data_IF_369853255420
#
_entry.id   IF_369853255420
#
_cell.length_a   1.000
_cell.length_b   1.000
_cell.length_c   1.000
_cell.angle_alpha   90.00
_cell.angle_beta   90.00
_cell.angle_gamma   90.00
#
_symmetry.space_group_name_H-M   'P 1'
#
loop_
_entity.id
_entity.type
_entity.pdbx_description
1 polymer ?
#
# COMPACT_ATOMS: atom_id res chain seq x y z
N UNK A 1 4.65 8.89 12.90
CA UNK A 1 4.26 8.98 11.45
C UNK A 1 4.15 10.88 11.62
N UNK A 2 4.86 11.10 10.60
CA UNK A 2 4.56 12.66 10.13
C UNK A 2 3.45 13.13 8.97
N UNK A 3 2.75 13.73 9.71
CA UNK A 3 1.86 14.18 8.65
C UNK A 3 1.88 15.35 8.24
N UNK A 4 3.11 16.08 7.91
CA UNK A 4 3.41 17.10 7.41
C UNK A 4 4.55 16.79 6.14
N UNK A 5 5.01 15.58 6.34
CA UNK A 5 6.24 15.05 5.40
C UNK A 5 5.24 14.00 4.65
N UNK A 6 3.96 13.09 5.53
CA UNK A 6 3.54 11.95 4.88
C UNK A 6 4.80 10.55 5.18
N UNK A 7 5.93 11.03 6.07
CA UNK A 7 6.75 10.09 6.06
C UNK A 7 6.49 9.08 7.41
N UNK A 8 6.08 7.65 7.44
CA UNK A 8 5.69 6.29 8.25
C UNK A 8 7.21 5.76 8.80
N UNK A 9 7.48 5.33 9.88
CA UNK A 9 8.55 5.01 10.49
C UNK A 9 8.02 3.51 10.35
N UNK A 10 8.11 1.93 9.77
CA UNK A 10 7.96 1.26 10.50
C UNK A 10 8.63 0.21 11.16
N UNK A 11 8.95 0.50 12.44
CA UNK A 11 9.89 0.16 13.35
C UNK A 11 9.84 -1.48 13.23
N UNK A 12 8.93 -2.56 13.52
CA UNK A 12 8.60 -4.22 13.89
C UNK A 12 8.52 -4.44 12.03
N UNK A 13 8.78 -4.92 11.13
CA UNK A 13 8.28 -5.58 9.93
C UNK A 13 8.17 -6.73 10.04
N UNK A 14 8.31 -7.80 8.86
CA UNK A 14 8.51 -9.13 8.65
C UNK A 14 9.95 -9.13 8.80
N UNK A 15 10.44 -9.73 9.84
CA UNK A 15 12.65 -10.03 9.91
C UNK A 15 12.86 -8.61 10.68
N UNK A 16 12.06 -7.98 11.19
CA UNK A 16 12.50 -6.73 12.75
C UNK A 16 13.41 -5.33 12.12
N UNK A 17 13.28 -5.92 10.40
CA UNK A 17 13.93 -4.50 10.04
C UNK A 17 13.14 -3.39 10.04
N UNK A 18 13.31 -2.21 10.35
CA UNK A 18 12.81 -0.40 10.22
C UNK A 18 12.76 -0.06 8.66
N UNK A 19 11.33 0.18 8.35
CA UNK A 19 11.49 0.89 7.39
C UNK A 19 10.60 2.02 7.01
N UNK A 20 11.19 2.69 6.05
CA UNK A 20 10.32 4.23 5.83
C UNK A 20 9.43 3.83 4.83
N UNK A 21 8.28 3.73 4.86
CA UNK A 21 6.78 4.37 3.66
C UNK A 21 6.38 5.52 3.60
N UNK A 22 5.65 6.40 2.51
CA UNK A 22 5.26 7.53 2.62
C UNK A 22 3.24 7.60 2.01
N UNK A 23 3.05 8.56 2.98
CA UNK A 23 1.49 8.66 2.91
C UNK A 23 1.56 9.77 1.50
N UNK A 24 0.65 9.35 0.51
CA UNK A 24 0.03 10.54 -0.13
C UNK A 24 -1.18 11.54 0.13
N UNK A 25 -1.08 12.53 -0.31
CA UNK A 25 -1.31 13.80 -0.08
C UNK A 25 -3.29 13.54 0.03
N UNK A 26 -3.71 12.43 -0.48
CA UNK A 26 -5.42 12.45 -0.29
C UNK A 26 -5.53 11.41 1.02
N UNK A 27 -4.42 10.42 1.24
CA UNK A 27 -4.06 9.75 2.44
C UNK A 27 -4.32 10.31 4.02
N UNK A 28 -3.48 11.56 4.00
CA UNK A 28 -3.14 12.54 5.13
C UNK A 28 -4.22 13.48 5.28
N UNK A 29 -4.80 13.68 4.21
CA UNK A 29 -5.96 14.53 4.13
C UNK A 29 -7.28 13.32 5.04
N UNK A 30 -7.39 12.12 4.75
CA UNK A 30 -8.81 11.35 5.40
C UNK A 30 -8.18 10.92 6.69
N UNK A 31 -6.76 10.74 7.19
CA UNK A 31 -6.30 10.59 8.42
C UNK A 31 -6.25 11.67 9.33
N UNK A 32 -6.41 13.38 8.66
CA UNK A 32 -6.56 14.38 9.50
C UNK A 32 -7.77 14.44 9.40
N UNK A 33 -8.38 13.72 9.15
CA UNK A 33 -10.03 14.07 9.24
C UNK A 33 -10.41 13.08 10.35
N UNK A 34 -10.33 12.48 10.39
CA UNK A 34 -10.15 10.68 11.22
C UNK A 34 -9.95 11.84 12.24
N UNK A 35 -8.36 11.98 12.96
CA UNK A 35 -8.12 12.19 13.80
C UNK A 35 -9.01 13.33 14.47
N UNK A 36 -9.44 14.07 13.72
CA UNK A 36 -10.61 15.11 14.25
C UNK A 36 -11.79 14.86 15.28
N UNK A 37 -12.44 13.80 14.55
CA UNK A 37 -13.17 13.06 14.99
C UNK A 37 -12.82 12.30 16.16
N UNK A 38 -11.83 11.63 16.82
CA UNK A 38 -11.16 10.67 17.80
C UNK A 38 -11.60 11.66 18.76
N UNK A 39 -12.22 11.21 19.88
CA UNK A 39 -12.27 11.57 21.16
C UNK A 39 -11.51 11.06 22.39
N UNK A 40 -10.84 9.77 21.94
CA UNK A 40 -10.06 9.05 22.75
C UNK A 40 -8.54 9.39 22.89
N UNK A 41 -7.62 8.94 23.75
CA UNK A 41 -6.50 9.29 24.31
C UNK A 41 -5.95 7.96 24.19
N UNK A 42 -5.72 7.02 23.31
CA UNK A 42 -5.12 5.95 22.49
C UNK A 42 -4.39 6.29 22.00
N UNK A 43 -2.75 6.20 22.14
CA UNK A 43 -1.55 6.12 21.17
C UNK A 43 -1.52 5.57 19.66
N UNK A 44 -2.56 4.43 19.61
CA UNK A 44 -2.93 3.63 18.46
C UNK A 44 -3.64 4.25 17.76
N UNK A 45 -3.14 4.71 15.80
CA UNK A 45 -3.49 5.78 15.08
C UNK A 45 -5.13 4.94 15.00
N UNK A 46 -5.41 3.66 15.06
CA UNK A 46 -6.58 2.90 14.38
C UNK A 46 -6.83 2.63 15.79
N UNK A 47 -8.32 2.85 16.47
CA UNK A 47 -9.10 2.30 17.47
C UNK A 47 -10.18 1.32 17.06
N UNK A 48 -10.80 0.73 18.13
CA UNK A 48 -12.07 0.07 18.21
C UNK A 48 -13.25 1.42 18.78
N UNK A 49 -14.47 0.92 18.44
CA UNK A 49 -15.26 1.80 19.06
C UNK A 49 -15.33 1.72 20.52
N UNK A 50 -14.41 1.03 20.89
CA UNK A 50 -14.17 1.26 22.43
C UNK A 50 -13.00 1.67 23.07
N UNK A 51 -12.13 2.88 21.73
CA UNK A 51 -11.26 3.26 22.13
C UNK A 51 -10.08 2.39 22.44
N UNK A 52 -9.73 1.16 21.98
CA UNK A 52 -8.76 0.05 22.24
C UNK A 52 -8.22 0.41 20.83
N UNK A 53 -7.04 0.04 20.51
CA UNK A 53 -5.90 -0.72 19.39
C UNK A 53 -7.09 -1.58 18.39
N UNK A 54 -7.41 -1.30 17.51
CA UNK A 54 -7.79 -2.19 16.50
C UNK A 54 -6.78 -3.39 16.40
N UNK A 55 -7.49 -4.23 16.40
CA UNK A 55 -6.94 -5.93 16.17
C UNK A 55 -7.34 -6.05 14.91
N UNK A 56 -6.34 -6.69 14.66
CA UNK A 56 -6.36 -7.42 12.97
C UNK A 56 -7.89 -7.85 12.74
N UNK A 57 -8.31 -8.80 13.64
CA UNK A 57 -9.69 -9.73 13.44
C UNK A 57 -10.89 -8.35 13.45
N UNK A 58 -10.64 -7.34 14.11
CA UNK A 58 -11.54 -6.25 13.98
C UNK A 58 -11.27 -5.35 12.38
N UNK A 59 -10.39 -5.28 12.08
CA UNK A 59 -9.84 -4.63 10.47
C UNK A 59 -11.17 -6.17 9.33
N UNK A 60 -10.61 -7.34 9.66
CA UNK A 60 -10.99 -7.86 8.66
C UNK A 60 -12.97 -8.19 8.85
N UNK A 61 -13.42 -8.00 10.01
CA UNK A 61 -14.79 -7.83 10.32
C UNK A 61 -15.46 -6.32 9.68
N UNK A 62 -14.30 -5.51 9.72
CA UNK A 62 -15.10 -3.95 8.99
C UNK A 62 -14.52 -4.19 7.43
N UNK A 63 -14.05 -4.69 7.04
CA UNK A 63 -13.67 -5.03 5.70
C UNK A 63 -15.01 -5.99 5.17
N UNK A 64 -15.03 -7.15 6.00
CA UNK A 64 -16.63 -7.83 5.63
C UNK A 64 -17.38 -7.04 5.43
N UNK A 65 -17.94 -6.09 6.68
CA UNK A 65 -19.15 -5.33 6.49
C UNK A 65 -19.24 -4.51 5.06
N UNK A 66 -18.59 -3.83 5.22
CA UNK A 66 -18.20 -2.75 4.17
C UNK A 66 -18.09 -3.65 2.70
N UNK A 67 -17.84 -4.72 2.72
CA UNK A 67 -17.94 -5.80 1.10
C UNK A 67 -19.43 -5.90 0.72
N UNK A 68 -20.00 -6.32 1.74
CA UNK A 68 -21.47 -7.05 2.40
C UNK A 68 -22.51 -5.53 1.73
N UNK A 69 -22.08 -4.59 1.93
CA UNK A 69 -22.81 -2.99 2.09
C UNK A 69 -22.86 -2.83 0.61
N UNK A 70 -21.71 -3.14 -0.13
CA UNK A 70 -21.62 -2.81 -1.60
C UNK A 70 -22.29 -4.25 -2.85
N UNK A 71 -22.63 -5.25 -1.88
CA UNK A 71 -22.64 -6.43 -2.95
C UNK A 71 -21.73 -6.70 -3.32
N UNK A 72 -19.96 -7.17 -2.77
CA UNK A 72 -18.97 -7.64 -3.52
C UNK A 72 -18.85 -9.34 -3.73
N UNK A 73 -18.86 -9.64 -4.50
CA UNK A 73 -18.45 -10.93 -4.67
C UNK A 73 -17.30 -12.30 -3.86
N UNK A 74 -17.01 -11.11 -3.33
CA UNK A 74 -15.57 -11.31 -2.67
C UNK A 74 -15.14 -10.61 -1.82
N UNK A 75 -14.61 -10.96 0.09
CA UNK A 75 -14.47 -10.21 0.58
C UNK A 75 -12.68 -9.97 0.57
N UNK A 76 -12.59 -8.64 0.64
CA UNK A 76 -11.34 -8.55 0.46
C UNK A 76 -10.49 -8.57 2.08
N UNK A 77 -9.17 -8.77 1.51
CA UNK A 77 -8.56 -8.99 2.82
C UNK A 77 -7.95 -7.79 3.06
N UNK A 78 -6.95 -7.70 3.63
CA UNK A 78 -5.70 -6.97 4.04
C UNK A 78 -4.16 -6.95 3.02
N UNK A 79 -4.21 -8.19 2.24
CA UNK A 79 -3.62 -8.88 1.57
C UNK A 79 -3.92 -8.30 0.13
N UNK A 80 -5.26 -8.66 -0.24
CA UNK A 80 -5.60 -7.72 -1.56
C UNK A 80 -5.14 -7.05 -1.91
N UNK A 81 -5.49 -5.67 -0.64
CA UNK A 81 -4.88 -4.40 -0.77
C UNK A 81 -3.96 -3.84 -1.36
N UNK A 82 -2.63 -4.40 -0.67
CA UNK A 82 -1.69 -4.74 -0.80
C UNK A 82 -0.85 -5.50 -1.94
N UNK A 83 -1.62 -6.00 -2.71
CA UNK A 83 -1.27 -6.60 -4.27
C UNK A 83 -1.83 -5.75 -5.20
N UNK A 84 -2.91 -5.19 -4.77
CA UNK A 84 -3.85 -4.33 -5.72
C UNK A 84 -2.68 -3.00 -5.69
N UNK A 85 -2.44 -2.12 -4.43
CA UNK A 85 -1.49 -1.01 -3.94
C UNK A 85 -0.15 -1.34 -4.79
N UNK A 86 0.60 -2.97 -4.97
CA UNK A 86 1.85 -2.98 -5.49
C UNK A 86 1.55 -2.87 -7.03
N UNK A 87 0.43 -3.74 -7.87
CA UNK A 87 0.16 -3.61 -9.02
C UNK A 87 -0.05 -2.62 -10.00
N UNK A 88 -0.71 -1.59 -8.95
CA UNK A 88 -1.18 0.01 -9.61
C UNK A 88 0.32 0.01 -9.35
N UNK A 89 1.20 0.28 -8.37
CA UNK A 89 2.48 1.40 -8.19
C UNK A 89 3.04 0.52 -9.54
N UNK A 90 3.35 -0.44 -9.93
CA UNK A 90 3.82 -0.99 -11.17
C UNK A 90 3.60 -0.44 -12.48
N UNK A 91 1.88 -0.14 -12.68
CA UNK A 91 1.64 -0.26 -13.90
C UNK A 91 1.35 1.53 -13.78
N UNK A 92 1.57 2.22 -13.15
CA UNK A 92 2.35 3.79 -12.75
C UNK A 92 3.76 3.62 -13.27
N UNK A 93 4.94 2.71 -13.57
CA UNK A 93 6.04 2.65 -13.92
C UNK A 93 6.69 3.00 -12.83
N UNK A 94 6.79 2.75 -11.32
CA UNK A 94 7.27 2.58 -10.44
C UNK A 94 8.82 1.55 -10.57
N UNK A 95 10.04 2.07 -10.25
CA UNK A 95 10.72 0.68 -10.03
C UNK A 95 10.36 -0.35 -9.38
N UNK A 96 11.08 -1.63 -9.90
CA UNK A 96 10.53 -3.01 -8.91
C UNK A 96 11.68 -2.72 -7.57
N UNK A 97 12.32 -2.34 -7.63
CA UNK A 97 13.10 -2.26 -6.73
C UNK A 97 13.32 -1.11 -5.61
N UNK A 98 12.56 0.08 -6.05
CA UNK A 98 12.14 1.03 -4.89
C UNK A 98 10.41 0.15 -4.31
N UNK A 99 9.71 -0.43 -5.56
CA UNK A 99 8.67 -1.13 -4.86
C UNK A 99 8.68 -2.01 -3.97
N UNK A 100 10.24 -2.77 -4.21
CA UNK A 100 10.72 -4.29 -3.38
C UNK A 100 11.11 -3.31 -1.52
N UNK A 101 11.65 -2.33 -1.92
CA UNK A 101 11.88 -1.59 -0.61
C UNK A 101 10.66 -1.09 0.19
N UNK A 102 9.68 -0.60 -0.52
CA UNK A 102 8.34 -0.28 0.03
C UNK A 102 7.42 -1.01 0.85
N UNK A 103 7.65 -2.46 -0.18
CA UNK A 103 7.40 -3.52 0.43
C UNK A 103 7.29 -4.22 1.47
N UNK A 104 8.86 -4.37 1.80
CA UNK A 104 9.79 -5.07 2.59
C UNK A 104 9.89 -6.32 1.82
N UNK A 105 10.87 -7.14 1.57
CA UNK A 105 11.42 -7.85 0.81
C UNK A 105 11.11 -9.56 0.54
N UNK A 106 9.75 -9.78 1.25
CA UNK A 106 9.12 -11.08 0.76
C UNK A 106 7.92 -11.11 -0.33
N UNK A 107 7.11 -9.84 -0.62
CA UNK A 107 6.74 -9.67 -0.95
C UNK A 107 6.35 -10.03 -3.11
N UNK A 108 7.52 -10.04 -3.49
CA UNK A 108 7.64 -9.52 -5.06
C UNK A 108 7.48 -10.91 -5.81
N UNK A 109 7.99 -12.21 -5.05
CA UNK A 109 7.99 -13.15 -6.01
C UNK A 109 6.06 -13.59 -6.36
N UNK A 110 5.34 -13.28 -5.28
CA UNK A 110 4.06 -12.89 -6.15
C UNK A 110 3.65 -12.34 -7.14
N UNK A 111 4.34 -10.80 -6.83
CA UNK A 111 3.92 -10.37 -7.88
C UNK A 111 4.87 -10.39 -9.58
N UNK A 112 6.04 -11.44 -9.54
CA UNK A 112 6.78 -11.71 -10.54
C UNK A 112 5.77 -12.19 -11.29
N UNK A 113 4.34 -12.91 -10.87
CA UNK A 113 3.10 -14.20 -11.68
C UNK A 113 2.26 -12.87 -12.60
N UNK A 114 2.44 -11.77 -11.63
CA UNK A 114 1.72 -10.78 -12.85
C UNK A 114 2.48 -9.98 -13.29
N UNK A 115 3.54 -9.95 -13.52
CA UNK A 115 4.75 -9.20 -14.30
C UNK A 115 5.11 -9.76 -15.60
N UNK A 116 4.03 -10.59 -16.19
CA UNK A 116 4.63 -11.63 -17.19
C UNK A 116 4.32 -10.27 -18.31
N UNK A 117 5.09 -9.95 -18.79
CA UNK A 117 5.35 -8.62 -19.61
C UNK A 117 5.12 -9.44 -20.96
N UNK A 118 3.87 -8.62 -21.61
CA UNK A 118 3.42 -8.78 -22.96
C UNK A 118 4.69 -8.43 -23.63
N UNK A 119 5.22 -9.21 -24.92
CA UNK A 119 5.86 -8.50 -25.85
C UNK A 119 5.70 -6.65 -26.07
N UNK A 120 4.16 -6.32 -25.94
CA UNK A 120 4.21 -5.04 -26.54
C UNK A 120 4.66 -4.17 -25.11
N UNK A 121 4.54 -4.92 -23.78
CA UNK A 121 5.13 -4.10 -22.53
C UNK A 121 6.95 -3.64 -23.08
N UNK A 122 7.42 -5.10 -23.15
CA UNK A 122 8.86 -4.95 -23.53
C UNK A 122 9.09 -4.17 -24.60
N UNK A 123 8.44 -4.12 -25.74
CA UNK A 123 8.61 -3.52 -26.79
C UNK A 123 8.60 -1.68 -26.26
N UNK A 124 7.43 -1.53 -25.86
CA UNK A 124 7.01 -0.22 -25.00
C UNK A 124 8.57 0.49 -23.90
N UNK A 125 9.18 -0.78 -23.18
CA UNK A 125 10.13 -0.40 -22.36
C UNK A 125 11.38 -0.29 -23.54
N UNK A 126 11.60 -0.63 -24.53
CA UNK A 126 12.80 -0.66 -25.23
C UNK A 126 12.78 0.89 -25.71
N UNK A 127 11.44 1.31 -26.53
CA UNK A 127 11.19 2.54 -27.04
C UNK A 127 11.79 3.45 -26.03
N UNK A 128 11.02 3.56 -24.29
CA UNK A 128 11.56 4.42 -23.93
C UNK A 128 13.07 4.70 -23.11
N UNK A 129 13.44 3.46 -22.97
CA UNK A 129 15.19 3.20 -23.06
C UNK A 129 16.34 2.93 -23.61
N UNK A 130 15.86 2.75 -24.98
CA UNK A 130 16.85 2.23 -26.17
C UNK A 130 17.75 3.84 -25.76
N UNK A 131 19.34 3.47 -26.05
CA UNK A 131 20.11 4.11 -25.79
C UNK A 131 20.67 5.15 -27.54
N UNK A 132 19.88 4.22 -28.30
CA UNK A 132 20.13 4.87 -29.78
C UNK A 132 19.07 5.68 -30.20
N UNK A 133 17.82 5.23 -29.76
CA UNK A 133 16.67 6.40 -30.24
C UNK A 133 15.76 7.67 -28.98
N UNK A 134 17.02 7.60 -27.75
CA UNK A 134 16.68 8.09 -27.06
C UNK A 134 17.14 9.77 -26.98
N UNK A 135 16.57 10.74 -27.05
CA UNK A 135 17.72 12.20 -27.88
C UNK A 135 19.05 12.22 -26.99
N UNK A 136 19.99 12.07 -27.54
CA UNK A 136 21.34 12.92 -27.16
C UNK A 136 21.13 14.43 -27.06
#
# INVERSE_FOLDING_TARGET
MDLATGAVMIRQGKGRKPRMVFLGRKTIRAIRGYLRYRKDNSPALWVSTHGERMTYSALRCFLRRRAEQVSLKSIPTPHDFRRAFALVMLRNGVDIFALQKLMGHSDLQILRRYLAQTDQDIHTAHMRGSPVDGNL
#
